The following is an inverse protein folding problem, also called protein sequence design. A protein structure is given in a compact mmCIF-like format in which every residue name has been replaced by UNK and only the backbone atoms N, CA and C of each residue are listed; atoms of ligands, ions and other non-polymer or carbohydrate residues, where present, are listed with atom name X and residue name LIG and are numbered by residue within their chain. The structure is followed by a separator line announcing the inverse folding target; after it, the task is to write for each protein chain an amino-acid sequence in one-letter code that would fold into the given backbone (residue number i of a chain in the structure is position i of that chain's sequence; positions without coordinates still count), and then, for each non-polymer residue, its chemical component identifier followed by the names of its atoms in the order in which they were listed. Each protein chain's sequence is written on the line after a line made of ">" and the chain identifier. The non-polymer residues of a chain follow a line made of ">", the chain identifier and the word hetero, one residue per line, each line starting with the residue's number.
data_IF_707823827340
#
_entry.id   IF_707823827340
#
_cell.length_a   1.000
_cell.length_b   1.000
_cell.length_c   1.000
_cell.angle_alpha   90.00
_cell.angle_beta   90.00
_cell.angle_gamma   90.00
#
_symmetry.space_group_name_H-M   'P 1'
#
loop_
_entity.id
_entity.type
_entity.pdbx_description
1 polymer ?
#
# COMPACT_ATOMS: atom_id res chain seq x y z
N UNK A 1 11.00 -5.72 -9.04
CA UNK A 1 10.48 -6.92 -8.32
C UNK A 1 9.18 -5.91 -7.75
N UNK A 2 8.08 -6.65 -8.02
CA UNK A 2 6.74 -5.55 -7.68
C UNK A 2 6.24 -6.34 -6.21
N UNK A 3 5.67 -5.12 -5.19
CA UNK A 3 5.49 -5.48 -3.67
C UNK A 3 3.88 -5.21 -3.99
N UNK A 4 3.18 -6.33 -3.57
CA UNK A 4 1.95 -5.44 -3.17
C UNK A 4 1.70 -5.17 -1.74
N UNK A 5 0.05 -4.63 -1.64
CA UNK A 5 0.71 -3.88 -0.47
C UNK A 5 0.17 -5.02 0.59
N UNK A 6 -0.67 -5.87 0.21
CA UNK A 6 -0.39 -7.47 1.19
C UNK A 6 0.82 -7.91 1.68
N UNK A 7 1.94 -8.07 0.29
CA UNK A 7 3.14 -8.17 0.46
C UNK A 7 3.80 -7.93 1.36
N UNK A 8 3.89 -5.91 1.31
CA UNK A 8 4.61 -4.71 2.00
C UNK A 8 3.63 -4.93 3.53
N UNK A 9 2.64 -5.75 4.07
CA UNK A 9 1.93 -5.81 5.06
C UNK A 9 2.77 -6.96 5.78
N UNK A 10 2.90 -8.31 5.35
CA UNK A 10 3.31 -9.55 5.70
C UNK A 10 4.62 -9.42 5.82
N UNK A 11 5.14 -8.76 5.12
CA UNK A 11 7.00 -8.35 5.65
C UNK A 11 6.91 -7.49 6.74
N UNK A 12 6.16 -6.99 7.26
CA UNK A 12 6.67 -6.33 8.48
C UNK A 12 5.19 -6.53 10.12
N UNK A 13 5.05 -8.09 9.49
CA UNK A 13 4.08 -8.58 10.22
C UNK A 13 3.65 -8.24 10.88
N UNK A 14 2.34 -7.47 10.24
CA UNK A 14 1.20 -6.42 10.60
C UNK A 14 0.06 -7.42 10.16
N UNK A 15 -0.83 -7.03 10.63
CA UNK A 15 -2.46 -7.44 10.36
C UNK A 15 -3.10 -6.38 9.90
N UNK A 16 -4.02 -6.93 8.96
CA UNK A 16 -5.35 -5.51 8.64
C UNK A 16 -5.56 -4.56 9.57
N UNK A 17 -6.05 -5.08 10.79
CA UNK A 17 -6.63 -4.20 11.93
C UNK A 17 -5.77 -3.40 12.36
N UNK A 18 -4.81 -4.04 12.73
CA UNK A 18 -3.42 -2.62 13.27
C UNK A 18 -3.53 -1.56 12.28
N UNK A 19 -3.16 -2.27 11.12
CA UNK A 19 -2.84 -1.26 10.38
C UNK A 19 -4.23 0.13 9.61
N UNK A 20 -5.36 -0.61 9.85
CA UNK A 20 -6.73 0.29 9.76
C UNK A 20 -6.76 1.01 10.85
N UNK A 21 -6.43 0.51 12.09
CA UNK A 21 -6.58 1.42 13.07
C UNK A 21 -5.28 2.35 12.97
N UNK A 22 -4.00 2.18 12.68
CA UNK A 22 -3.20 3.17 12.60
C UNK A 22 -3.48 4.49 11.75
N UNK A 23 -4.03 3.81 10.57
CA UNK A 23 -4.94 4.41 9.42
C UNK A 23 -5.74 5.49 9.96
N UNK A 24 -6.54 5.07 10.89
CA UNK A 24 -8.28 5.64 11.19
C UNK A 24 -9.00 5.34 10.59
N UNK A 25 -9.24 4.20 9.95
CA UNK A 25 -9.90 3.56 8.77
C UNK A 25 -10.71 2.42 9.49
N UNK A 26 -11.57 1.80 9.11
CA UNK A 26 -12.37 0.98 8.47
C UNK A 26 -11.16 -0.42 8.43
N UNK A 27 -11.20 -1.83 9.08
CA UNK A 27 -11.03 -3.03 8.68
C UNK A 27 -11.13 -3.39 7.34
N UNK A 28 -12.15 -3.09 6.70
CA UNK A 28 -13.02 -3.18 5.40
C UNK A 28 -12.42 -2.39 4.15
N UNK A 29 -12.27 -1.45 4.76
CA UNK A 29 -11.47 -0.04 4.12
C UNK A 29 -10.29 -0.54 3.66
N UNK A 30 -9.27 -1.03 4.41
CA UNK A 30 -7.99 -1.57 4.70
C UNK A 30 -7.87 -2.69 3.66
N UNK A 31 -8.75 -3.67 3.36
CA UNK A 31 -8.59 -4.61 3.07
C UNK A 31 -9.34 -4.06 1.31
N UNK A 32 -10.76 -3.30 1.07
CA UNK A 32 -10.33 -2.79 -0.02
C UNK A 32 -9.00 -2.32 -0.73
N UNK A 33 -8.47 -1.44 -0.32
CA UNK A 33 -7.56 -0.73 -0.45
C UNK A 33 -6.01 -2.11 -1.09
N UNK A 34 -6.15 -3.31 -0.11
CA UNK A 34 -5.01 -3.93 -0.16
C UNK A 34 -5.63 -4.85 -2.16
N UNK A 35 -6.70 -5.09 -2.04
CA UNK A 35 -7.47 -5.43 -3.40
C UNK A 35 -7.69 -4.90 -4.40
N UNK A 36 -7.91 -3.52 -4.13
CA UNK A 36 -7.59 -2.59 -4.95
C UNK A 36 -6.55 -1.49 -4.45
N UNK A 37 -5.49 -1.67 -5.16
CA UNK A 37 -4.23 -0.49 -4.95
C UNK A 37 -4.28 0.60 -5.74
N UNK A 38 -5.09 0.75 -6.78
CA UNK A 38 -5.70 1.59 -7.60
C UNK A 38 -6.50 2.87 -7.37
N UNK A 39 -7.25 1.95 -6.51
CA UNK A 39 -8.58 3.15 -6.03
C UNK A 39 -8.18 3.79 -4.55
N UNK A 40 -6.27 3.59 -4.11
CA UNK A 40 -6.31 4.30 -3.08
C UNK A 40 -5.13 5.66 -3.32
N UNK A 41 -5.79 6.74 -2.67
CA UNK A 41 -5.39 7.98 -2.58
C UNK A 41 -4.57 8.04 -2.17
N UNK A 42 -3.41 9.08 -3.22
CA UNK A 42 -2.32 9.82 -2.79
C UNK A 42 -2.09 10.03 -1.10
N UNK A 43 -2.71 10.37 -0.48
CA UNK A 43 -2.45 10.95 0.65
C UNK A 43 -2.61 9.37 1.56
N UNK A 44 -3.69 8.48 1.60
CA UNK A 44 -4.06 7.17 2.08
C UNK A 44 -1.86 6.18 1.74
N UNK A 45 -1.76 6.61 0.68
CA UNK A 45 -0.46 5.87 -0.21
C UNK A 45 0.61 6.56 0.85
N UNK A 46 0.70 7.68 0.77
CA UNK A 46 1.64 8.51 1.76
C UNK A 46 1.63 7.41 3.23
N UNK A 47 0.64 7.88 4.02
CA UNK A 47 0.48 7.05 5.46
C UNK A 47 0.97 5.50 5.46
N UNK A 48 0.58 5.01 4.51
CA UNK A 48 1.11 3.69 4.13
C UNK A 48 2.53 3.58 3.96
N UNK A 49 2.78 4.19 3.49
CA UNK A 49 4.73 3.95 3.20
C UNK A 49 5.04 4.53 4.12
N UNK A 50 4.59 5.37 5.19
CA UNK A 50 5.51 5.79 6.51
C UNK A 50 5.20 4.53 7.40
N UNK A 51 4.02 4.10 7.39
CA UNK A 51 3.44 2.70 8.35
C UNK A 51 4.57 1.70 8.15
N UNK A 52 4.52 1.58 6.49
CA UNK A 52 5.38 0.17 6.01
C UNK A 52 6.84 0.00 6.15
N UNK A 53 7.43 1.69 6.33
CA UNK A 53 8.45 1.95 5.77
C UNK A 53 9.00 1.59 4.33
N UNK A 54 7.74 1.25 3.64
CA UNK A 54 8.46 1.54 2.19
C UNK A 54 7.83 2.09 0.93
N UNK A 55 9.01 2.61 -0.10
CA UNK A 55 8.34 4.04 -0.90
C UNK A 55 6.46 3.14 -1.67
N UNK A 56 5.73 4.00 -1.58
CA UNK A 56 4.65 3.98 -2.53
C UNK A 56 5.01 3.67 -4.03
N UNK A 57 5.76 4.32 -4.01
CA UNK A 57 6.21 3.88 -5.61
C UNK A 57 6.64 2.47 -6.02
N UNK A 58 7.16 1.92 -4.99
CA UNK A 58 7.57 0.50 -5.20
C UNK A 58 5.72 -0.57 -5.00
N UNK A 59 5.48 0.04 -3.86
CA UNK A 59 4.02 -0.65 -3.83
C UNK A 59 2.64 -0.67 -4.87
N UNK A 60 2.47 0.92 -5.06
CA UNK A 60 1.75 1.34 -6.29
C UNK A 60 2.17 1.72 -7.73
N UNK A 61 3.38 1.97 -7.91
CA UNK A 61 3.83 2.75 -9.04
C UNK A 61 4.62 1.47 -10.20
N UNK A 62 4.58 0.78 -10.98
CA UNK A 62 5.18 0.11 -11.62
C UNK A 62 6.17 0.90 -12.72
N UNK A 63 7.52 0.77 -12.19
CA UNK A 63 8.83 1.51 -13.33
C UNK A 63 8.56 0.73 -14.59
N UNK A 64 7.11 0.55 -15.00
CA UNK A 64 7.09 0.47 -16.51
C UNK A 64 7.02 1.55 -16.96
N UNK A 65 7.93 2.86 -16.47
CA UNK A 65 8.03 4.13 -17.69
C UNK A 65 8.62 3.24 -19.17
N UNK A 66 7.79 3.06 -19.95
CA UNK A 66 8.04 3.10 -21.63
C UNK A 66 8.58 3.84 -21.56
N UNK A 67 10.38 2.86 -21.63
CA UNK A 67 10.84 3.63 -23.02
C UNK A 67 10.78 3.85 -23.61
N UNK A 68 9.92 5.27 -23.91
CA UNK A 68 10.17 5.98 -25.44
C UNK A 68 10.67 6.17 -26.25
N UNK A 69 11.58 5.07 -26.97
CA UNK A 69 12.94 4.31 -27.72
C UNK A 69 12.57 6.08 -29.48
#
# INVERSE_FOLDING_TARGET
>A
MHLTLKQARLIKEKTQQELADSMGVHVHTYARMEKNPDEVTIREAKQLSELLGVDYDKIFFNGKSTLSR
#
